data_IF_276960515833
#
_entry.id   IF_276960515833
#
_cell.length_a   1.000
_cell.length_b   1.000
_cell.length_c   1.000
_cell.angle_alpha   90.00
_cell.angle_beta   90.00
_cell.angle_gamma   90.00
#
_symmetry.space_group_name_H-M   'P 1'
#
loop_
_entity.id
_entity.type
_entity.pdbx_description
1 polymer ?
#
# COMPACT_ATOMS: atom_id res chain seq x y z
N UNK A 1 -14.10 -20.15 -10.64
CA UNK A 1 -12.90 -20.57 -9.96
C UNK A 1 -12.72 -21.29 -8.89
N UNK A 2 -13.03 -22.60 -7.54
CA UNK A 2 -12.78 -22.80 -6.70
C UNK A 2 -11.43 -22.26 -5.79
N UNK A 3 -11.80 -21.53 -5.16
CA UNK A 3 -10.94 -20.51 -3.90
C UNK A 3 -9.63 -21.21 -3.62
N UNK A 4 -8.47 -21.41 -3.92
CA UNK A 4 -7.33 -22.15 -3.98
C UNK A 4 -6.83 -22.00 -2.42
N UNK A 5 -7.12 -21.19 -1.44
CA UNK A 5 -7.11 -20.42 -0.32
C UNK A 5 -8.02 -20.97 0.62
N UNK A 6 -8.10 -21.42 1.67
CA UNK A 6 -8.91 -21.64 2.91
C UNK A 6 -8.73 -21.01 4.10
N UNK A 7 -9.70 -20.67 4.87
CA UNK A 7 -9.34 -20.15 6.37
C UNK A 7 -9.33 -21.91 6.81
N UNK A 8 -8.17 -21.47 7.90
CA UNK A 8 -8.07 -23.16 8.85
C UNK A 8 -7.56 -22.76 10.27
N UNK A 9 -7.90 -23.06 11.29
CA UNK A 9 -7.05 -23.11 12.78
C UNK A 9 -5.85 -23.88 12.59
N UNK A 10 -5.10 -23.29 12.54
CA UNK A 10 -3.72 -23.14 13.02
C UNK A 10 -3.18 -23.57 14.11
N UNK A 11 -2.10 -24.84 14.74
CA UNK A 11 -2.09 -24.98 16.03
C UNK A 11 -1.18 -24.26 16.66
N UNK A 12 -1.42 -23.39 18.23
CA UNK A 12 -1.09 -22.79 18.47
C UNK A 12 -0.66 -21.19 17.87
N UNK A 13 -1.19 -21.00 17.25
CA UNK A 13 -1.23 -19.61 16.19
C UNK A 13 -2.77 -18.92 16.21
N UNK A 14 -3.71 -19.66 16.06
CA UNK A 14 -4.97 -19.08 15.62
C UNK A 14 -5.57 -19.55 14.22
N UNK A 15 -5.96 -18.23 13.83
CA UNK A 15 -6.79 -18.80 12.25
C UNK A 15 -5.65 -18.46 11.38
N UNK A 16 -5.12 -19.03 10.43
CA UNK A 16 -4.54 -19.10 9.28
C UNK A 16 -4.87 -19.28 7.81
N UNK A 17 -4.02 -19.16 6.82
CA UNK A 17 -4.39 -19.68 5.10
C UNK A 17 -3.93 -20.65 4.87
N UNK A 18 -4.34 -21.43 4.48
CA UNK A 18 -3.93 -22.87 4.09
C UNK A 18 -4.53 -23.12 2.38
N UNK A 19 -3.73 -23.35 1.28
CA UNK A 19 -3.74 -23.37 -0.07
C UNK A 19 -4.36 -24.77 -0.02
N UNK A 20 -5.47 -25.10 -0.74
CA UNK A 20 -6.54 -26.16 -1.31
C UNK A 20 -6.10 -26.60 -2.74
N UNK A 21 -4.87 -26.32 -3.57
CA UNK A 21 -4.28 -26.72 -4.80
C UNK A 21 -2.92 -26.36 -4.92
N UNK A 22 -2.23 -26.67 -5.63
CA UNK A 22 -0.86 -26.66 -6.03
C UNK A 22 -0.48 -25.05 -6.14
N UNK A 23 0.41 -24.27 -6.05
CA UNK A 23 0.72 -22.76 -6.16
C UNK A 23 2.41 -23.09 -6.71
N UNK A 24 2.04 -22.23 -7.84
CA UNK A 24 3.36 -22.07 -8.32
C UNK A 24 4.38 -20.80 -8.43
N UNK A 25 5.41 -20.70 -8.43
CA UNK A 25 6.87 -19.70 -8.22
C UNK A 25 6.20 -18.71 -8.75
N UNK A 26 5.92 -17.48 -8.87
CA UNK A 26 5.50 -16.37 -8.88
C UNK A 26 3.77 -16.08 -9.09
N UNK A 27 3.05 -17.18 -8.59
CA UNK A 27 2.02 -17.69 -8.75
C UNK A 27 0.83 -16.20 -8.56
N UNK A 28 -0.05 -15.90 -8.71
CA UNK A 28 -0.63 -14.75 -7.96
C UNK A 28 -1.64 -15.52 -6.97
N UNK A 29 -1.61 -15.39 -6.10
CA UNK A 29 -2.56 -16.07 -4.53
C UNK A 29 -3.92 -15.16 -4.39
N UNK A 30 -3.72 -14.24 -4.10
CA UNK A 30 -4.92 -13.28 -3.79
C UNK A 30 -4.48 -12.26 -3.76
N UNK A 31 -5.15 -11.10 -3.99
CA UNK A 31 -5.49 -9.60 -4.11
C UNK A 31 -6.30 -8.98 -3.94
N UNK A 32 -6.29 -7.64 -2.83
CA UNK A 32 -7.52 -7.05 -2.42
C UNK A 32 -6.91 -5.45 -1.96
N UNK A 33 -7.85 -4.52 -1.95
CA UNK A 33 -7.54 -3.43 -2.07
C UNK A 33 -7.54 -3.42 -0.35
N UNK A 34 -6.84 -2.34 0.39
CA UNK A 34 -6.87 -1.57 1.85
C UNK A 34 -8.08 -1.36 1.87
N UNK A 35 -8.30 -2.16 3.83
CA UNK A 35 -9.81 -1.84 4.22
C UNK A 35 -9.84 -0.25 4.05
N UNK A 36 -8.59 0.36 4.81
CA UNK A 36 -8.15 1.67 4.82
C UNK A 36 -6.73 2.04 4.58
N UNK A 37 -6.28 3.18 4.63
CA UNK A 37 -4.59 3.03 4.62
C UNK A 37 -4.07 4.60 4.38
N UNK A 38 -3.25 5.14 4.69
CA UNK A 38 -2.39 6.31 4.84
C UNK A 38 -0.72 5.97 4.34
N UNK A 39 -0.41 6.98 3.67
CA UNK A 39 1.36 7.44 3.74
C UNK A 39 1.83 7.38 5.06
N UNK A 40 2.92 6.93 5.65
CA UNK A 40 3.92 7.05 6.90
C UNK A 40 4.27 8.63 6.34
N UNK A 41 5.01 9.05 7.55
CA UNK A 41 5.14 10.26 7.63
C UNK A 41 6.58 10.49 7.25
N UNK A 42 7.13 9.91 7.15
CA UNK A 42 8.58 9.56 6.97
C UNK A 42 8.49 9.52 5.04
N UNK A 43 8.03 9.45 4.51
CA UNK A 43 7.80 9.50 2.84
C UNK A 43 6.22 10.26 2.23
N UNK A 44 5.89 11.31 3.06
CA UNK A 44 4.61 11.46 3.22
C UNK A 44 4.61 13.19 1.69
N UNK A 45 5.83 13.16 1.37
CA UNK A 45 6.46 14.11 0.85
C UNK A 45 6.64 13.45 -0.78
N UNK A 46 7.55 11.88 -0.70
CA UNK A 46 7.52 11.55 -2.15
C UNK A 46 6.57 10.88 -2.73
N UNK A 47 5.39 10.59 -2.02
CA UNK A 47 4.53 9.13 -2.78
C UNK A 47 2.92 10.21 -2.60
N UNK A 48 2.52 9.59 -3.62
CA UNK A 48 0.95 10.23 -3.46
C UNK A 48 -0.05 9.39 -2.65
N UNK A 49 -0.72 10.14 -1.72
CA UNK A 49 -1.07 9.92 -0.62
C UNK A 49 -2.58 8.91 -1.22
N UNK A 50 -3.21 9.04 -2.35
CA UNK A 50 -4.46 8.08 -2.81
C UNK A 50 -3.88 6.81 -3.63
N UNK A 51 -3.03 6.94 -4.43
CA UNK A 51 -1.96 6.04 -5.29
C UNK A 51 -1.18 5.07 -4.96
N UNK A 52 -0.56 5.83 -3.94
CA UNK A 52 0.85 5.33 -3.32
C UNK A 52 2.13 5.37 -4.38
N UNK A 53 1.87 5.97 -5.34
CA UNK A 53 2.95 6.06 -6.42
C UNK A 53 3.69 6.85 -6.16
N UNK A 54 4.81 6.94 -6.13
CA UNK A 54 6.62 7.61 -6.34
C UNK A 54 6.33 8.61 -7.14
N UNK A 55 6.39 9.88 -6.36
CA UNK A 55 6.57 11.09 -7.15
C UNK A 55 7.80 11.08 -7.75
N UNK A 56 8.30 11.15 -9.18
CA UNK A 56 9.63 11.99 -9.98
C UNK A 56 9.70 13.27 -9.80
N UNK A 57 10.48 13.57 -8.37
CA UNK A 57 10.73 14.38 -8.71
C UNK A 57 12.13 14.84 -9.44
N UNK A 58 12.28 15.60 -11.02
CA UNK A 58 13.19 16.44 -11.23
C UNK A 58 13.37 17.26 -9.91
N UNK A 59 14.62 17.21 -9.91
CA UNK A 59 14.80 18.22 -9.41
C UNK A 59 14.89 19.80 -9.29
N UNK A 60 14.47 20.25 -10.28
CA UNK A 60 13.87 21.65 -10.75
C UNK A 60 12.99 21.98 -10.23
N UNK A 61 12.37 21.34 -9.71
CA UNK A 61 11.31 21.87 -8.73
C UNK A 61 10.71 22.11 -7.13
N UNK A 62 12.03 22.32 -6.82
CA UNK A 62 12.22 22.72 -5.02
C UNK A 62 12.04 24.07 -4.87
N UNK A 63 11.61 25.21 -5.58
CA UNK A 63 11.61 26.60 -5.14
C UNK A 63 10.27 26.99 -5.23
N UNK A 64 9.41 27.21 -5.17
CA UNK A 64 7.78 27.01 -5.69
C UNK A 64 6.58 27.04 -4.40
N UNK A 65 6.65 26.83 -3.14
CA UNK A 65 5.61 26.76 -2.10
C UNK A 65 5.81 27.83 -0.47
N UNK A 66 6.69 28.52 -0.80
CA UNK A 66 7.14 29.85 0.39
C UNK A 66 6.89 30.90 -0.02
N UNK A 67 5.20 31.76 -0.78
CA UNK A 67 4.85 32.32 -0.98
C UNK A 67 2.76 32.38 -0.72
N UNK A 68 2.64 31.76 0.18
CA UNK A 68 1.02 32.46 0.12
C UNK A 68 0.69 32.15 1.58
N UNK A 69 1.40 32.44 2.68
CA UNK A 69 0.88 32.45 4.63
C UNK A 69 1.42 33.82 4.66
N UNK A 70 1.16 34.99 4.43
CA UNK A 70 1.32 36.45 5.11
C UNK A 70 0.82 37.63 4.14
N UNK A 71 -0.31 37.67 4.09
CA UNK A 71 -1.51 39.21 3.91
C UNK A 71 -2.83 38.33 3.26
N UNK A 72 -3.71 38.22 5.01
CA UNK A 72 -4.70 38.65 4.69
C UNK A 72 -5.06 39.11 6.73
N UNK A 73 -4.65 40.27 6.52
CA UNK A 73 -5.61 41.21 7.60
C UNK A 73 -6.04 40.95 9.09
#
# INVERSE_FOLDING_TARGET
>A
MAPRLERFVSPGKGNGLRATASIRRGELVYSTEPLACCVSNRLARDVCHHCFTRWMLDDTAAFSTEAKLTSSS
#
